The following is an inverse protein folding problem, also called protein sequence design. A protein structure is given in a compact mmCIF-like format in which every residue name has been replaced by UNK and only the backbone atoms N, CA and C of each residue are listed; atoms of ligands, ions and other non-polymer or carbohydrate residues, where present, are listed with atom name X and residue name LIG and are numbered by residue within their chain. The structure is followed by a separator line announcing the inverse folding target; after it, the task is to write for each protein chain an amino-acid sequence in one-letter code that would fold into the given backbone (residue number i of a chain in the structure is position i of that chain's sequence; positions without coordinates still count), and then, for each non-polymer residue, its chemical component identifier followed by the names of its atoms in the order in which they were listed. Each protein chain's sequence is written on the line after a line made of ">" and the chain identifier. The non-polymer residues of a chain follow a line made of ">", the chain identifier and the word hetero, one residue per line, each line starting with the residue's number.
data_IF_251454574066
#
_entry.id   IF_251454574066
#
_cell.length_a   1.000
_cell.length_b   1.000
_cell.length_c   1.000
_cell.angle_alpha   90.00
_cell.angle_beta   90.00
_cell.angle_gamma   90.00
#
_symmetry.space_group_name_H-M   'P 1'
#
loop_
_entity.id
_entity.type
_entity.pdbx_description
1 polymer ?
#
# COMPACT_ATOMS: atom_id res chain seq x y z
N UNK A 1 10.32 4.80 -33.46
CA UNK A 1 10.40 3.12 -33.40
C UNK A 1 9.43 2.64 -32.38
N UNK A 2 10.06 2.52 -31.52
CA UNK A 2 8.64 2.09 -30.44
C UNK A 2 7.45 1.95 -30.62
N UNK A 3 6.61 3.49 -30.93
CA UNK A 3 5.28 3.47 -30.82
C UNK A 3 4.93 2.63 -32.09
N UNK A 4 5.59 3.52 -33.46
CA UNK A 4 5.16 2.44 -34.47
C UNK A 4 5.26 0.78 -34.37
N UNK A 5 6.07 0.08 -34.05
CA UNK A 5 6.57 -1.00 -34.07
C UNK A 5 5.06 -1.89 -32.46
N UNK A 6 4.64 -1.17 -31.70
CA UNK A 6 4.28 -1.11 -30.49
C UNK A 6 2.04 -1.01 -31.13
N UNK A 7 2.03 -0.30 -31.99
CA UNK A 7 0.49 -0.24 -32.98
C UNK A 7 0.87 -1.32 -33.77
N UNK A 8 1.67 -2.00 -35.18
CA UNK A 8 1.61 -2.44 -35.58
C UNK A 8 1.24 -4.05 -34.92
N UNK A 9 2.01 -4.27 -34.54
CA UNK A 9 2.04 -5.37 -33.31
C UNK A 9 0.82 -5.79 -32.57
N UNK A 10 0.39 -4.61 -31.64
CA UNK A 10 -0.50 -4.85 -30.94
C UNK A 10 -2.34 -4.22 -31.43
N UNK A 11 -2.46 -3.06 -32.04
CA UNK A 11 -3.19 -2.23 -32.22
C UNK A 11 -4.21 -2.37 -33.52
N UNK A 12 -2.88 -2.51 -34.74
CA UNK A 12 -3.61 -2.90 -36.41
C UNK A 12 -3.22 -4.04 -36.57
N UNK A 13 -4.05 -5.16 -36.19
CA UNK A 13 -4.57 -5.91 -35.96
C UNK A 13 -6.05 -6.89 -36.07
N UNK A 14 -6.07 -7.49 -36.47
CA UNK A 14 -7.80 -7.97 -37.33
C UNK A 14 -8.03 -8.59 -35.60
N UNK A 15 -7.51 -8.75 -34.63
CA UNK A 15 -8.51 -8.99 -33.27
C UNK A 15 -8.58 -7.93 -32.77
N UNK A 16 -7.66 -6.82 -32.94
CA UNK A 16 -7.89 -5.56 -32.22
C UNK A 16 -9.20 -4.86 -32.87
N UNK A 17 -8.66 -4.92 -33.84
CA UNK A 17 -9.82 -4.24 -35.07
C UNK A 17 -11.03 -4.68 -34.91
N UNK A 18 -11.70 -5.95 -34.57
CA UNK A 18 -13.08 -6.61 -34.65
C UNK A 18 -13.38 -6.10 -33.10
N UNK A 19 -12.53 -5.70 -32.12
CA UNK A 19 -13.25 -5.50 -30.66
C UNK A 19 -13.46 -4.10 -30.83
N UNK A 20 -12.67 -3.18 -31.45
CA UNK A 20 -12.82 -1.66 -31.16
C UNK A 20 -12.13 -1.04 -33.01
N UNK A 21 -13.45 -1.09 -33.39
CA UNK A 21 -12.71 -0.43 -34.85
C UNK A 21 -11.88 0.87 -34.85
N UNK A 22 -11.18 0.76 -35.33
CA UNK A 22 -9.94 2.16 -35.88
C UNK A 22 -9.60 2.04 -37.11
N UNK A 23 -9.45 3.53 -37.54
CA UNK A 23 -9.38 3.54 -39.01
C UNK A 23 -7.33 3.06 -39.37
N UNK A 24 -7.59 3.17 -40.34
CA UNK A 24 -5.99 2.39 -40.96
C UNK A 24 -5.35 3.61 -41.08
N UNK A 25 -5.53 5.41 -40.84
CA UNK A 25 -4.86 6.04 -40.69
C UNK A 25 -3.68 5.92 -39.66
N UNK A 26 -3.34 4.74 -39.35
CA UNK A 26 -2.20 5.21 -37.69
C UNK A 26 -2.60 6.54 -37.08
N UNK A 27 -1.45 6.48 -36.20
CA UNK A 27 -1.29 7.80 -35.43
C UNK A 27 -1.74 8.92 -35.88
N UNK A 28 -2.49 9.77 -35.82
CA UNK A 28 -3.10 11.53 -36.04
C UNK A 28 -1.81 11.95 -35.59
N UNK A 29 -1.68 13.44 -36.14
CA UNK A 29 -1.07 14.30 -35.28
C UNK A 29 -1.87 15.43 -34.69
N UNK A 30 -1.99 15.41 -33.26
CA UNK A 30 -2.47 16.61 -32.43
C UNK A 30 -2.17 17.65 -32.86
N UNK A 31 -2.38 19.10 -33.14
CA UNK A 31 -2.48 20.00 -32.90
C UNK A 31 -2.07 20.54 -31.44
N UNK A 32 -0.98 21.28 -31.23
CA UNK A 32 -0.44 21.10 -29.74
C UNK A 32 -1.37 22.43 -28.73
N UNK A 33 -1.85 23.54 -29.70
CA UNK A 33 -2.64 24.69 -29.61
C UNK A 33 -4.39 23.73 -28.95
N UNK A 34 -4.75 22.27 -28.88
CA UNK A 34 -5.29 22.22 -28.57
C UNK A 34 -5.36 21.17 -27.14
N UNK A 35 -3.94 20.34 -26.82
CA UNK A 35 -3.38 20.04 -25.52
C UNK A 35 -3.45 21.27 -24.66
N UNK A 36 -4.34 21.71 -23.86
CA UNK A 36 -4.35 21.94 -22.48
C UNK A 36 -2.90 21.02 -21.69
N UNK A 37 -2.06 22.07 -21.41
CA UNK A 37 -1.47 21.77 -19.96
C UNK A 37 -1.29 21.97 -18.90
N UNK A 38 -1.66 21.11 -18.04
CA UNK A 38 -1.72 22.00 -16.38
C UNK A 38 -0.70 22.89 -16.24
N UNK A 39 -0.94 23.47 -15.43
CA UNK A 39 0.04 24.77 -14.94
C UNK A 39 1.20 23.93 -14.65
N UNK A 40 2.07 24.45 -14.61
CA UNK A 40 3.72 24.11 -13.39
C UNK A 40 3.37 23.97 -11.90
N UNK A 41 3.61 23.01 -11.70
CA UNK A 41 3.66 22.35 -10.26
C UNK A 41 2.35 21.81 -9.86
N UNK A 42 1.69 21.99 -10.84
CA UNK A 42 0.24 20.70 -10.32
C UNK A 42 0.38 19.17 -9.39
N UNK A 43 1.59 18.73 -9.71
CA UNK A 43 2.05 17.40 -8.92
C UNK A 43 2.56 18.05 -7.55
N UNK A 44 3.13 18.99 -7.22
CA UNK A 44 3.62 19.54 -6.04
C UNK A 44 3.37 19.05 -5.08
N UNK A 45 4.22 18.83 -4.27
CA UNK A 45 3.56 17.64 -2.58
C UNK A 45 4.10 18.85 -1.48
N UNK A 46 3.63 18.94 -0.71
CA UNK A 46 4.26 19.29 0.73
C UNK A 46 4.76 18.20 1.64
N UNK A 47 5.34 18.01 2.10
CA UNK A 47 6.24 17.90 3.17
C UNK A 47 6.44 18.69 4.72
N UNK A 48 6.65 17.48 5.76
CA UNK A 48 7.20 18.49 7.24
C UNK A 48 8.15 19.57 6.95
N UNK A 49 7.67 20.24 8.20
CA UNK A 49 8.98 21.58 7.96
C UNK A 49 8.65 22.43 6.42
N UNK A 50 7.46 22.79 5.90
CA UNK A 50 6.67 23.30 4.87
C UNK A 50 7.80 22.92 4.06
N UNK A 51 8.33 21.87 3.57
CA UNK A 51 9.37 21.39 2.68
C UNK A 51 8.05 20.98 1.35
N UNK A 52 8.55 21.46 -0.03
CA UNK A 52 7.89 21.10 -0.70
C UNK A 52 8.75 20.65 -1.71
N UNK A 53 8.35 19.33 -2.60
CA UNK A 53 8.91 19.05 -3.89
C UNK A 53 8.34 18.14 -4.77
N UNK A 54 8.24 17.87 -5.94
CA UNK A 54 7.79 16.70 -6.81
C UNK A 54 7.84 15.79 -6.65
N UNK A 55 8.91 14.76 -6.15
CA UNK A 55 9.33 13.72 -6.31
C UNK A 55 9.40 13.32 -4.75
N UNK A 56 8.25 12.69 -4.23
CA UNK A 56 7.95 11.96 -3.20
C UNK A 56 9.20 11.16 -2.16
N UNK A 57 10.20 10.84 -2.93
CA UNK A 57 11.26 10.26 -1.83
C UNK A 57 12.41 11.35 -1.36
N UNK A 58 12.90 12.27 -2.65
CA UNK A 58 13.26 13.47 -1.88
C UNK A 58 12.56 14.06 -1.02
N UNK A 59 11.98 14.51 -1.32
CA UNK A 59 10.44 15.25 -0.51
C UNK A 59 10.48 14.86 1.21
N UNK A 60 10.50 13.37 0.99
CA UNK A 60 10.33 12.62 2.41
C UNK A 60 11.95 12.65 3.01
N UNK A 61 12.70 12.54 2.06
CA UNK A 61 14.28 12.40 2.71
C UNK A 61 14.50 13.58 3.84
N UNK A 62 14.28 14.89 3.12
CA UNK A 62 14.52 16.30 3.43
C UNK A 62 13.17 16.66 4.39
N UNK A 63 12.57 16.82 4.25
CA UNK A 63 11.61 17.37 5.10
C UNK A 63 10.92 16.14 6.11
N UNK A 64 10.59 14.74 6.01
CA UNK A 64 9.87 14.21 6.47
C UNK A 64 8.55 14.15 6.37
N UNK A 65 7.48 13.16 6.70
CA UNK A 65 6.33 13.30 6.70
C UNK A 65 5.41 14.38 7.14
N UNK A 66 4.74 15.05 5.85
CA UNK A 66 3.60 16.09 6.58
C UNK A 66 2.88 15.71 7.93
N UNK A 67 2.34 15.03 8.08
CA UNK A 67 1.84 14.77 9.71
C UNK A 67 2.68 13.42 10.01
N UNK A 68 2.94 13.18 11.30
CA UNK A 68 3.79 12.37 12.18
C UNK A 68 2.79 11.43 12.66
N UNK A 69 2.68 10.13 12.53
CA UNK A 69 1.75 9.22 13.70
C UNK A 69 1.46 10.13 14.97
N UNK A 70 0.04 9.97 15.11
CA UNK A 70 -0.28 10.71 16.74
C UNK A 70 0.37 9.60 17.26
N UNK A 71 0.48 8.32 17.69
CA UNK A 71 0.69 7.19 18.38
C UNK A 71 2.26 7.79 18.90
N UNK A 72 2.77 7.48 20.60
CA UNK A 72 3.74 8.08 21.04
C UNK A 72 4.16 6.54 21.06
N UNK A 73 3.25 5.49 21.83
CA UNK A 73 4.07 4.00 22.24
C UNK A 73 3.58 3.04 20.82
N UNK A 74 4.53 2.79 19.80
CA UNK A 74 4.63 2.21 18.55
C UNK A 74 5.30 0.86 19.18
N UNK A 75 4.52 -0.36 18.95
CA UNK A 75 5.83 -1.39 19.09
C UNK A 75 5.33 -2.07 17.61
N UNK A 76 6.64 -2.67 17.57
CA UNK A 76 6.19 -3.93 16.17
C UNK A 76 6.23 -5.01 16.71
N UNK A 77 5.91 -6.39 16.33
CA UNK A 77 5.45 -7.69 16.43
C UNK A 77 6.08 -8.21 15.07
N UNK A 78 6.97 -9.09 14.98
CA UNK A 78 7.21 -9.76 13.98
C UNK A 78 6.84 -11.17 13.81
N UNK A 79 5.63 -11.01 13.02
CA UNK A 79 5.68 -12.60 12.59
C UNK A 79 6.17 -13.61 11.24
N UNK A 80 6.80 -14.25 11.30
CA UNK A 80 7.92 -15.65 10.60
C UNK A 80 7.64 -16.49 10.46
N UNK A 81 7.65 -18.03 9.71
CA UNK A 81 8.30 -19.02 9.75
C UNK A 81 9.45 -19.21 10.58
N UNK A 82 9.69 -20.03 11.15
CA UNK A 82 10.51 -20.38 12.35
C UNK A 82 12.24 -21.08 11.45
N UNK A 83 12.08 -20.84 10.31
CA UNK A 83 13.28 -21.24 9.40
C UNK A 83 13.57 -19.58 9.00
N UNK A 84 13.24 -18.63 8.80
CA UNK A 84 12.91 -17.56 8.75
C UNK A 84 13.61 -15.99 9.06
N UNK A 85 14.54 -16.71 10.65
CA UNK A 85 14.73 -15.62 11.46
C UNK A 85 15.58 -15.34 11.05
N UNK A 86 16.60 -15.50 9.79
CA UNK A 86 17.47 -14.75 9.35
C UNK A 86 17.02 -13.40 8.47
N UNK A 87 15.90 -13.77 8.19
CA UNK A 87 15.35 -12.52 7.29
C UNK A 87 14.02 -11.81 7.76
N UNK A 88 14.05 -12.05 9.39
CA UNK A 88 13.57 -11.46 10.20
C UNK A 88 14.25 -10.12 10.97
N UNK A 89 15.74 -10.69 11.00
CA UNK A 89 16.79 -10.01 11.28
C UNK A 89 17.34 -8.99 10.48
N UNK A 90 17.25 -9.92 9.05
CA UNK A 90 17.65 -8.54 7.89
C UNK A 90 16.90 -7.76 7.83
N UNK A 91 14.99 -8.01 8.19
CA UNK A 91 14.36 -6.52 7.76
C UNK A 91 14.55 -5.34 9.11
N UNK A 92 14.84 -6.32 10.11
CA UNK A 92 14.85 -5.17 11.33
C UNK A 92 15.97 -4.29 11.46
N UNK A 93 17.39 -5.18 10.62
CA UNK A 93 18.27 -4.26 10.64
C UNK A 93 18.67 -2.87 9.15
N UNK A 94 17.37 -3.40 8.49
CA UNK A 94 16.58 -2.35 7.22
C UNK A 94 15.98 -1.43 8.18
N UNK A 95 15.35 -1.79 9.00
CA UNK A 95 14.25 -0.85 9.24
C UNK A 95 15.43 0.52 10.25
N UNK A 96 15.99 -0.31 11.06
CA UNK A 96 17.08 0.88 12.19
C UNK A 96 18.22 1.59 11.08
N UNK A 97 17.83 1.19 9.81
CA UNK A 97 18.74 2.07 8.66
C UNK A 97 20.30 1.39 9.27
N UNK A 98 20.67 -0.01 9.16
CA UNK A 98 22.08 -0.42 9.85
C UNK A 98 22.49 -1.29 8.32
N UNK A 99 21.90 -0.71 7.18
CA UNK A 99 22.33 -1.35 6.05
C UNK A 99 22.21 -0.39 4.94
N UNK A 100 23.39 -0.35 3.99
CA UNK A 100 23.45 0.62 3.21
C UNK A 100 22.44 1.08 2.03
N UNK A 101 21.94 2.03 1.66
CA UNK A 101 20.95 2.29 0.42
C UNK A 101 19.15 2.63 1.23
N UNK A 102 19.06 2.76 2.61
CA UNK A 102 17.85 3.22 3.29
C UNK A 102 18.43 3.48 4.70
N UNK A 103 17.85 4.63 4.58
CA UNK A 103 18.14 5.54 6.14
C UNK A 103 17.55 5.07 7.15
N UNK A 104 16.23 4.12 7.05
CA UNK A 104 15.86 3.38 8.27
C UNK A 104 14.21 4.27 8.26
N UNK A 105 13.59 3.50 9.41
CA UNK A 105 12.18 4.21 9.49
C UNK A 105 12.24 5.18 10.49
N UNK A 106 13.03 5.45 11.22
CA UNK A 106 13.19 6.46 12.20
C UNK A 106 13.71 8.07 11.42
N UNK A 107 14.78 7.76 10.62
CA UNK A 107 15.33 8.77 9.39
C UNK A 107 14.41 9.50 8.53
N UNK A 108 13.78 8.04 7.66
CA UNK A 108 12.94 8.46 6.88
C UNK A 108 11.48 8.82 6.96
N UNK A 109 10.97 8.00 7.83
CA UNK A 109 9.44 8.70 8.24
C UNK A 109 9.07 9.08 9.81
N UNK A 110 10.53 9.54 10.35
CA UNK A 110 10.46 10.47 11.62
C UNK A 110 9.62 8.98 12.53
N UNK A 111 9.77 7.97 11.94
CA UNK A 111 8.76 7.09 13.37
C UNK A 111 10.12 6.32 14.53
N UNK A 112 9.46 6.91 15.52
CA UNK A 112 10.09 5.77 16.87
C UNK A 112 9.11 4.12 17.16
N UNK A 113 9.54 3.47 17.32
CA UNK A 113 9.00 2.66 17.39
C UNK A 113 9.87 1.70 18.32
N UNK A 114 9.61 0.74 19.27
CA UNK A 114 10.34 -0.44 19.43
C UNK A 114 9.89 -1.89 19.37
N UNK A 115 10.89 -2.89 19.50
CA UNK A 115 10.32 -4.56 18.78
C UNK A 115 9.93 -5.06 19.96
N UNK A 116 8.81 -5.74 20.18
CA UNK A 116 7.92 -6.53 21.09
C UNK A 116 8.47 -8.03 20.66
N UNK A 117 9.62 -8.48 21.31
CA UNK A 117 10.12 -9.33 20.88
C UNK A 117 9.07 -10.60 21.72
N UNK A 118 8.42 -10.20 22.34
CA UNK A 118 7.35 -11.54 23.50
C UNK A 118 6.12 -12.01 22.82
N UNK A 119 5.75 -10.76 22.09
CA UNK A 119 4.63 -10.58 21.06
C UNK A 119 4.84 -11.07 20.02
N UNK A 120 5.93 -11.40 19.67
CA UNK A 120 6.10 -12.02 18.28
C UNK A 120 5.79 -13.11 18.16
N UNK A 121 5.68 -13.41 16.59
CA UNK A 121 4.58 -14.46 16.34
C UNK A 121 5.32 -15.68 15.42
N UNK A 122 6.31 -17.30 15.97
CA UNK A 122 6.88 -17.93 15.06
C UNK A 122 6.19 -18.96 15.08
N UNK A 123 5.78 -19.37 13.24
CA UNK A 123 4.96 -20.90 13.05
C UNK A 123 5.85 -21.59 12.13
N UNK A 124 5.68 -22.99 11.96
CA UNK A 124 6.02 -24.02 11.34
C UNK A 124 5.43 -24.40 10.38
N UNK A 125 4.22 -23.91 9.86
CA UNK A 125 3.58 -24.26 8.49
C UNK A 125 3.31 -23.37 7.82
N UNK A 126 4.47 -23.72 6.71
CA UNK A 126 4.61 -22.61 5.87
C UNK A 126 3.08 -22.67 4.43
N UNK A 127 2.09 -23.69 4.84
CA UNK A 127 1.46 -23.38 3.56
C UNK A 127 -0.16 -23.02 4.31
N UNK A 128 -0.09 -23.48 5.20
CA UNK A 128 -1.16 -22.58 6.07
C UNK A 128 -1.27 -22.32 7.46
N UNK A 129 -0.64 -21.38 7.87
CA UNK A 129 0.02 -20.54 9.15
C UNK A 129 -1.01 -19.94 9.75
N UNK A 130 -2.24 -19.63 9.71
CA UNK A 130 -2.99 -19.05 9.94
C UNK A 130 -3.43 -19.70 11.42
N UNK A 131 -3.89 -21.16 11.43
CA UNK A 131 -4.21 -21.90 12.64
C UNK A 131 -3.22 -21.86 14.02
N UNK A 132 -2.06 -21.67 13.17
CA UNK A 132 -0.52 -21.69 14.84
C UNK A 132 -0.50 -20.08 15.31
N UNK A 133 -0.92 -18.75 14.02
CA UNK A 133 -0.94 -17.47 14.43
C UNK A 133 -2.26 -17.30 15.10
N UNK A 134 -3.03 -17.56 14.84
CA UNK A 134 -4.74 -17.66 15.76
C UNK A 134 -4.37 -17.83 17.15
N UNK A 135 -3.97 -19.46 17.49
CA UNK A 135 -3.95 -19.64 19.00
C UNK A 135 -2.55 -19.25 19.63
N UNK A 136 -1.41 -18.63 18.78
CA UNK A 136 -0.27 -17.98 19.27
C UNK A 136 -0.64 -16.41 19.53
N UNK A 137 -2.17 -15.98 18.85
CA UNK A 137 -2.75 -14.47 19.01
C UNK A 137 -3.33 -14.50 21.17
N UNK A 138 -4.11 -15.97 20.85
CA UNK A 138 -4.94 -16.08 21.77
C UNK A 138 -4.20 -15.96 23.29
N UNK A 139 -2.74 -16.49 23.42
CA UNK A 139 -2.09 -16.52 24.51
C UNK A 139 -0.89 -15.29 24.99
N UNK A 140 -0.83 -14.29 24.05
CA UNK A 140 -0.53 -13.24 23.78
C UNK A 140 -1.42 -12.30 24.50
N UNK A 141 -0.84 -10.99 25.61
CA UNK A 141 -1.67 -10.17 26.22
C UNK A 141 -0.85 -8.64 25.32
N UNK A 142 -1.92 -7.70 24.50
CA UNK A 142 -1.94 -6.41 24.02
C UNK A 142 -2.14 -5.31 25.01
N UNK A 143 -1.31 -4.11 25.48
CA UNK A 143 -1.67 -3.41 26.13
C UNK A 143 -2.34 -2.41 25.09
N UNK A 144 -3.51 -1.52 25.84
CA UNK A 144 -4.58 -0.71 24.89
C UNK A 144 -3.95 0.40 24.45
N UNK A 145 -3.17 1.04 25.62
CA UNK A 145 -2.08 2.10 25.23
C UNK A 145 -0.88 2.03 24.04
N UNK A 146 -0.96 1.07 23.65
CA UNK A 146 0.73 0.57 22.77
C UNK A 146 -0.48 0.68 21.33
N UNK A 147 -0.02 1.29 20.44
CA UNK A 147 -0.25 1.24 18.70
C UNK A 147 0.52 -0.16 18.46
N UNK A 148 -0.11 -1.36 18.02
CA UNK A 148 0.99 -2.75 17.64
C UNK A 148 0.69 -2.62 15.99
N UNK A 149 2.13 -2.72 15.51
CA UNK A 149 1.85 -2.93 13.75
C UNK A 149 2.54 -4.79 14.04
N UNK A 150 2.44 -5.55 13.33
CA UNK A 150 2.74 -6.55 13.17
C UNK A 150 3.71 -6.71 11.48
N UNK A 151 4.81 -6.91 11.49
CA UNK A 151 5.61 -6.93 10.33
C UNK A 151 5.48 -8.75 10.14
N UNK A 152 4.73 -8.78 9.36
CA UNK A 152 4.66 -10.37 8.88
C UNK A 152 5.47 -10.67 7.38
N UNK A 153 6.57 -11.48 7.32
CA UNK A 153 7.09 -12.10 6.53
C UNK A 153 6.65 -13.30 6.29
N UNK A 154 5.55 -12.90 4.39
CA UNK A 154 4.73 -14.02 4.02
C UNK A 154 5.71 -15.07 3.31
N UNK A 155 5.65 -15.90 3.69
CA UNK A 155 5.86 -17.36 2.78
C UNK A 155 5.24 -17.45 1.39
N UNK A 156 4.01 -17.00 1.37
CA UNK A 156 3.39 -16.60 -0.05
C UNK A 156 3.13 -15.27 0.00
N UNK A 157 3.54 -15.50 -1.85
CA UNK A 157 3.70 -14.62 -2.30
C UNK A 157 2.26 -13.51 -3.01
N UNK A 158 2.53 -12.38 -2.47
CA UNK A 158 0.96 -11.79 -3.37
C UNK A 158 0.65 -12.01 -4.59
N UNK A 159 1.73 -12.48 -5.57
CA UNK A 159 1.19 -12.97 -7.17
C UNK A 159 1.15 -14.29 -7.38
N UNK A 160 0.65 -14.95 -5.85
CA UNK A 160 0.07 -16.40 -5.86
C UNK A 160 -1.10 -16.23 -6.47
N UNK A 161 -1.20 -17.62 -7.31
CA UNK A 161 -2.30 -17.84 -8.73
C UNK A 161 -3.36 -18.25 -8.15
N UNK A 162 -2.55 -19.12 -7.02
CA UNK A 162 -3.53 -20.16 -6.28
C UNK A 162 -4.64 -19.64 -5.71
N UNK A 163 -5.96 -19.14 -5.38
CA UNK A 163 -6.80 -18.90 -4.77
C UNK A 163 -6.81 -19.19 -3.29
N UNK A 164 -6.70 -20.72 -2.77
CA UNK A 164 -6.84 -20.56 -1.64
C UNK A 164 -5.47 -20.50 -0.49
N UNK A 165 -4.09 -20.37 -1.40
CA UNK A 165 -3.28 -19.92 -0.96
C UNK A 165 -3.51 -17.82 -0.83
N UNK A 166 -3.68 -17.57 -1.92
CA UNK A 166 -4.18 -16.29 -1.81
C UNK A 166 -4.77 -15.77 -0.16
N UNK A 167 -6.01 -16.65 -0.09
CA UNK A 167 -7.00 -16.56 0.74
C UNK A 167 -6.30 -16.54 2.26
N UNK A 168 -5.40 -17.41 2.69
CA UNK A 168 -4.85 -17.06 3.58
C UNK A 168 -4.01 -15.69 3.89
N UNK A 169 -3.33 -15.51 3.05
CA UNK A 169 -3.03 -13.42 3.28
C UNK A 169 -3.56 -12.67 3.69
N UNK A 170 -5.00 -12.86 3.46
CA UNK A 170 -6.38 -12.26 4.00
C UNK A 170 -6.71 -12.35 5.30
N UNK A 171 -6.66 -13.76 5.85
CA UNK A 171 -7.12 -14.57 6.85
C UNK A 171 -6.30 -13.88 7.95
N UNK A 172 -4.99 -14.33 7.49
CA UNK A 172 -3.93 -13.47 8.39
C UNK A 172 -4.06 -11.81 9.29
N UNK A 173 -4.30 -11.22 7.69
CA UNK A 173 -4.84 -9.74 8.27
C UNK A 173 -5.85 -9.68 9.05
N UNK A 174 -7.02 -9.95 8.38
CA UNK A 174 -8.17 -10.16 9.42
C UNK A 174 -7.92 -10.64 11.22
N UNK A 175 -7.50 -11.52 11.24
CA UNK A 175 -7.14 -12.27 12.65
C UNK A 175 -6.15 -11.09 13.53
N UNK A 176 -5.13 -10.81 12.53
CA UNK A 176 -4.80 -9.57 13.11
C UNK A 176 -5.35 -8.58 13.81
N UNK A 177 -6.23 -7.89 12.57
CA UNK A 177 -7.10 -6.69 13.09
C UNK A 177 -8.51 -7.35 14.12
N UNK A 178 -8.80 -8.09 14.31
CA UNK A 178 -9.62 -8.77 15.57
C UNK A 178 -8.48 -8.33 17.17
N UNK A 179 -7.63 -7.91 17.00
CA UNK A 179 -6.77 -7.95 18.34
C UNK A 179 -6.18 -6.04 18.04
N UNK A 180 -6.74 -6.01 16.87
CA UNK A 180 -6.82 -4.01 16.66
C UNK A 180 -5.08 -4.05 15.81
N UNK A 181 -4.44 -5.30 15.72
CA UNK A 181 -2.86 -4.88 15.17
C UNK A 181 -3.25 -4.79 13.75
N UNK A 182 -2.65 -3.76 13.30
CA UNK A 182 -2.60 -3.45 11.59
C UNK A 182 -1.42 -4.19 11.12
N UNK A 183 -1.06 -4.58 9.95
CA UNK A 183 0.28 -5.22 9.27
C UNK A 183 0.75 -4.83 8.24
N UNK A 184 2.20 -5.08 8.06
CA UNK A 184 2.80 -4.78 6.81
C UNK A 184 3.33 -6.18 6.94
N UNK A 185 2.64 -6.78 5.15
CA UNK A 185 3.19 -7.67 4.61
C UNK A 185 4.35 -7.38 4.05
N UNK A 186 4.81 -7.98 3.94
CA UNK A 186 6.59 -8.85 3.18
C UNK A 186 6.73 -9.84 2.75
N UNK A 187 6.76 -9.99 1.14
CA UNK A 187 7.18 -11.07 0.74
C UNK A 187 8.49 -11.43 0.94
N UNK A 188 8.74 -12.71 2.13
CA UNK A 188 9.87 -13.47 1.91
C UNK A 188 10.93 -13.50 0.93
N UNK A 189 10.83 -13.94 0.21
CA UNK A 189 11.78 -14.18 -1.22
C UNK A 189 12.06 -12.99 -1.69
N UNK A 190 11.47 -12.03 -1.19
CA UNK A 190 12.06 -10.47 -1.97
C UNK A 190 13.15 -10.06 -1.09
N UNK A 191 13.52 -10.75 0.10
CA UNK A 191 14.21 -10.17 1.19
C UNK A 191 15.85 -10.23 1.17
N UNK A 192 15.94 -10.95 0.29
CA UNK A 192 17.81 -11.12 -0.12
C UNK A 192 17.65 -10.53 -1.78
N UNK A 193 16.57 -10.23 -2.38
CA UNK A 193 17.18 -9.63 -3.88
C UNK A 193 17.89 -8.26 -3.31
N UNK A 194 18.95 -8.02 -4.17
CA UNK A 194 19.43 -6.74 -4.50
C UNK A 194 18.48 -5.55 -4.27
N UNK A 195 17.42 -5.87 -5.07
CA UNK A 195 16.01 -4.62 -5.01
C UNK A 195 15.81 -4.01 -3.86
N UNK A 196 15.65 -4.95 -3.30
CA UNK A 196 14.85 -4.84 -1.87
C UNK A 196 15.04 -3.84 -1.28
N UNK A 197 15.92 -2.81 -1.15
CA UNK A 197 16.48 -1.54 -0.83
C UNK A 197 15.42 -0.31 -1.33
N UNK A 198 15.23 -0.87 -2.47
CA UNK A 198 14.12 -0.38 -3.40
C UNK A 198 12.70 -0.18 -2.81
N UNK A 199 12.18 -1.17 -2.41
CA UNK A 199 11.00 -1.49 -1.67
C UNK A 199 10.76 -1.09 -0.41
N UNK A 200 11.86 -0.04 -0.03
CA UNK A 200 11.79 -0.43 1.64
C UNK A 200 11.33 1.28 1.81
N UNK A 201 11.78 2.29 0.63
CA UNK A 201 10.75 3.33 0.72
C UNK A 201 9.44 3.50 0.73
N UNK A 202 8.63 2.59 -0.02
CA UNK A 202 7.29 2.51 -0.22
C UNK A 202 6.72 1.34 1.20
N UNK A 203 7.69 0.92 1.39
CA UNK A 203 7.01 -0.04 2.80
C UNK A 203 7.12 0.73 4.14
N UNK A 204 7.90 1.54 4.23
CA UNK A 204 7.99 2.74 4.84
C UNK A 204 6.46 3.81 4.86
N UNK A 205 6.24 4.17 3.65
CA UNK A 205 5.26 5.22 3.56
C UNK A 205 3.86 4.77 3.68
N UNK A 206 3.62 3.01 3.40
CA UNK A 206 2.88 2.03 4.04
C UNK A 206 2.58 1.94 5.35
N UNK A 207 3.39 1.92 6.27
CA UNK A 207 3.52 1.68 7.59
C UNK A 207 3.52 3.10 8.63
N UNK A 208 3.66 4.42 7.65
CA UNK A 208 3.74 5.48 8.57
C UNK A 208 1.89 5.48 8.08
N UNK A 209 1.28 5.39 7.20
CA UNK A 209 -0.11 5.86 6.73
C UNK A 209 -0.96 4.70 7.54
N UNK A 210 -0.82 3.32 7.92
CA UNK A 210 -1.27 2.54 8.69
C UNK A 210 -0.82 3.19 10.30
N UNK A 211 -0.78 4.01 10.82
CA UNK A 211 0.22 4.51 12.11
C UNK A 211 -0.85 6.05 11.51
N UNK A 212 -1.86 6.47 11.31
CA UNK A 212 -2.33 7.28 10.83
C UNK A 212 -1.42 8.67 10.42
N UNK A 213 -0.19 8.37 9.97
CA UNK A 213 0.22 9.51 9.92
C UNK A 213 0.56 9.67 7.68
N UNK A 214 0.75 10.96 8.03
CA UNK A 214 0.06 11.69 6.53
C UNK A 214 1.48 11.62 5.62
N UNK A 215 2.75 10.81 4.64
CA UNK A 215 3.36 11.17 4.18
C UNK A 215 3.67 12.51 3.33
N UNK A 216 2.58 13.06 2.83
CA UNK A 216 2.57 14.59 2.09
C UNK A 216 1.20 14.73 1.82
N UNK A 217 0.93 15.58 0.94
CA UNK A 217 -0.33 16.14 0.78
C UNK A 217 -0.11 17.48 -0.57
N UNK A 218 -0.72 16.94 -1.95
CA UNK A 218 -0.60 18.34 -2.50
C UNK A 218 -0.59 19.68 -2.04
N UNK A 219 0.34 20.68 -2.33
CA UNK A 219 0.15 21.87 -2.27
C UNK A 219 -0.80 22.31 -3.44
N UNK A 220 -1.94 22.41 -3.13
CA UNK A 220 -3.38 23.48 -3.37
C UNK A 220 -3.40 24.43 -2.10
N UNK A 221 -4.16 26.04 -2.40
CA UNK A 221 -5.01 26.27 -2.01
C UNK A 221 -6.45 25.72 -1.37
N UNK A 222 -5.83 25.53 -0.05
CA UNK A 222 -7.83 24.84 0.44
C UNK A 222 -8.75 25.26 0.02
N UNK A 223 -9.16 25.14 -0.71
CA UNK A 223 -11.14 25.07 -1.04
C UNK A 223 -11.93 24.16 0.30
N UNK A 224 -13.18 24.87 0.44
CA UNK A 224 -14.13 24.05 1.40
C UNK A 224 -14.81 23.30 0.56
N UNK A 225 -14.49 22.15 -0.12
CA UNK A 225 -14.64 21.23 -1.39
C UNK A 225 -14.54 19.79 -0.36
N UNK A 226 -15.85 18.92 -1.04
CA UNK A 226 -15.62 17.77 -0.53
C UNK A 226 -15.84 16.66 -1.59
N UNK A 227 -14.70 16.00 -1.47
CA UNK A 227 -14.43 15.19 -3.11
C UNK A 227 -15.05 13.78 -2.65
N UNK A 228 -16.06 13.44 -3.31
CA UNK A 228 -16.84 12.35 -3.23
C UNK A 228 -16.33 10.85 -4.69
N UNK A 229 -15.56 10.35 -4.32
CA UNK A 229 -15.40 8.90 -5.44
C UNK A 229 -16.31 7.97 -5.00
N UNK A 230 -17.51 7.63 -6.18
CA UNK A 230 -17.70 6.44 -6.67
C UNK A 230 -17.49 5.25 -7.63
N UNK A 231 -17.71 4.64 -6.81
CA UNK A 231 -17.33 2.88 -7.40
C UNK A 231 -18.50 1.99 -7.34
N UNK A 232 -18.93 0.76 -8.13
CA UNK A 232 -19.04 -0.15 -8.02
C UNK A 232 -18.30 -1.47 -8.69
N UNK A 233 -18.25 -2.64 -7.97
CA UNK A 233 -17.79 -3.62 -8.61
C UNK A 233 -18.32 -5.15 -7.86
N UNK A 234 -18.54 -6.21 -9.12
CA UNK A 234 -19.29 -7.36 -8.65
C UNK A 234 -18.67 -8.02 -7.64
N UNK A 235 -19.19 -8.51 -7.27
CA UNK A 235 -18.78 -9.46 -6.01
C UNK A 235 -18.85 -10.93 -6.69
N UNK A 236 -17.57 -11.55 -7.09
CA UNK A 236 -17.85 -12.76 -7.97
C UNK A 236 -18.53 -14.11 -7.17
N UNK A 237 -18.29 -14.27 -5.62
CA UNK A 237 -19.08 -14.49 -4.82
C UNK A 237 -20.26 -14.75 -4.60
N UNK A 238 -21.28 -13.71 -4.58
CA UNK A 238 -22.04 -13.75 -4.26
C UNK A 238 -23.30 -13.90 -5.72
N UNK A 239 -22.42 -14.10 -6.75
CA UNK A 239 -23.00 -14.01 -8.40
C UNK A 239 -23.36 -12.52 -8.54
N UNK A 240 -24.19 -12.14 -9.36
CA UNK A 240 -24.45 -10.61 -10.00
C UNK A 240 -24.54 -9.60 -9.52
N UNK A 241 -24.48 -9.63 -8.04
CA UNK A 241 -24.66 -8.37 -7.20
C UNK A 241 -23.19 -7.66 -7.29
N UNK A 242 -24.02 -5.95 -7.34
CA UNK A 242 -22.58 -5.00 -7.38
C UNK A 242 -22.59 -4.60 -6.13
N UNK A 243 -21.73 -4.45 -5.43
CA UNK A 243 -21.45 -3.45 -4.31
C UNK A 243 -21.46 -2.00 -4.78
N UNK A 244 -22.21 -0.98 -4.32
CA UNK A 244 -21.42 0.42 -4.52
C UNK A 244 -21.09 0.77 -3.05
N UNK A 245 -19.91 1.53 -3.82
CA UNK A 245 -19.26 2.28 -2.59
C UNK A 245 -18.70 3.86 -3.17
N UNK A 246 -18.83 4.16 -1.66
CA UNK A 246 -19.16 5.28 -1.92
C UNK A 246 -17.61 6.58 -0.74
N UNK A 247 -16.52 6.86 -1.17
CA UNK A 247 -15.45 7.73 -0.31
C UNK A 247 -15.62 8.95 -0.38
N UNK A 248 -15.80 9.41 0.84
CA UNK A 248 -15.61 10.88 0.96
C UNK A 248 -14.23 11.31 1.61
N UNK A 249 -13.49 12.38 0.89
CA UNK A 249 -12.30 12.95 1.35
C UNK A 249 -12.60 14.76 1.42
N UNK A 250 -11.84 15.05 2.19
CA UNK A 250 -11.88 17.01 2.48
C UNK A 250 -11.21 17.49 0.85
N UNK A 251 -10.90 18.23 0.60
CA UNK A 251 -10.00 18.95 -0.29
C UNK A 251 -8.67 18.72 -0.11
N UNK A 252 -8.07 18.84 0.93
CA UNK A 252 -6.74 18.26 1.17
C UNK A 252 -6.41 16.82 1.64
N UNK A 253 -7.72 16.07 0.95
CA UNK A 253 -7.03 14.56 0.79
C UNK A 253 -7.21 13.86 1.97
N UNK A 254 -8.06 14.63 3.56
CA UNK A 254 -8.61 13.85 4.22
C UNK A 254 -9.39 12.86 4.31
N UNK A 255 -9.36 11.39 4.82
CA UNK A 255 -10.61 10.32 4.27
C UNK A 255 -11.46 11.31 5.42
N UNK A 256 -13.09 11.58 5.19
CA UNK A 256 -14.10 11.44 6.31
C UNK A 256 -14.57 10.14 6.23
N UNK A 257 -15.16 9.48 5.45
CA UNK A 257 -15.32 8.22 5.58
C UNK A 257 -16.03 7.51 4.41
N UNK A 258 -16.34 6.10 4.03
CA UNK A 258 -16.98 5.83 3.35
C UNK A 258 -18.03 4.88 3.64
N UNK A 259 -19.02 4.38 2.59
CA UNK A 259 -20.19 3.63 3.01
C UNK A 259 -20.25 2.79 1.49
N UNK A 260 -20.64 1.18 1.89
CA UNK A 260 -20.74 0.09 1.11
C UNK A 260 -22.10 -0.42 1.37
N UNK A 261 -22.76 -0.40 0.43
CA UNK A 261 -24.38 -0.79 0.01
C UNK A 261 -24.52 -1.66 -1.41
N UNK A 262 -25.51 -2.64 -0.74
CA UNK A 262 -25.35 -3.72 -2.13
C UNK A 262 -26.45 -2.45 -3.04
N UNK A 263 -26.04 -3.17 -4.54
CA UNK A 263 -26.42 -1.97 -5.42
C UNK A 263 -27.20 -2.98 -5.95
N UNK A 264 -28.48 -2.99 -5.52
CA UNK A 264 -30.53 -3.29 -6.33
C UNK A 264 -30.25 -2.58 -7.20
N UNK A 265 -31.09 -2.98 -8.21
CA UNK A 265 -31.73 -2.14 -9.72
C UNK A 265 -32.66 -1.69 -9.35
N UNK A 266 -33.30 -1.00 -7.98
CA UNK A 266 -33.98 0.20 -8.05
C UNK A 266 -33.05 1.43 -7.41
N UNK A 267 -31.74 1.07 -7.59
CA UNK A 267 -30.93 2.48 -7.38
C UNK A 267 -29.94 3.58 -9.03
N UNK A 268 -30.67 2.65 -9.99
CA UNK A 268 -30.46 2.89 -11.78
C UNK A 268 -31.09 3.77 -11.99
#
# INVERSE_FOLDING_TARGET
>A
IEVSDFYDKYINTAEFKNILPITSNGFISIDTDKIKQTTENSNLMQFGQNHTNIMPHYGLGVGGPYELSPHKNIKFIFIFHKEDNNFANTVFQWFEGKKDGFKGLKNYIKLNYSIDKENSIIFENKENPIEEIRQQLTEKSFADDVRYLAVYLSPISKAEIDEEKHKIYYQVKEELLNYRITSQVIDRDKINNTAFKYYLPNIAIAILAKLNGVPWRLQRNLSNELIVGVGAFKNAEIGSRYIGSGFCFSSNGHFRGFECHPATDTFM
#
